data_IF_207868447301
#
_entry.id   IF_207868447301
#
_cell.length_a   1.000
_cell.length_b   1.000
_cell.length_c   1.000
_cell.angle_alpha   90.00
_cell.angle_beta   90.00
_cell.angle_gamma   90.00
#
_symmetry.space_group_name_H-M   'P 1'
#
loop_
_entity.id
_entity.type
_entity.pdbx_description
1 polymer ?
#
# COMPACT_ATOMS: atom_id res chain seq x y z
N UNK A 1 30.20 -11.25 17.44
CA UNK A 1 29.32 -11.64 15.46
C UNK A 1 27.91 -11.73 16.30
N UNK A 2 27.39 -10.79 16.12
CA UNK A 2 25.52 -11.04 16.15
C UNK A 2 25.33 -10.55 14.99
N UNK A 3 24.40 -11.78 14.45
CA UNK A 3 23.94 -11.85 13.49
C UNK A 3 22.63 -10.75 12.91
N UNK A 4 22.29 -10.45 12.43
CA UNK A 4 21.05 -9.45 12.11
C UNK A 4 19.78 -10.10 11.48
N UNK A 5 19.07 -10.58 11.94
CA UNK A 5 17.43 -10.91 11.76
C UNK A 5 17.20 -10.34 10.62
N UNK A 6 17.15 -10.07 9.01
CA UNK A 6 16.08 -9.01 8.66
C UNK A 6 14.23 -9.58 8.78
N UNK A 7 13.86 -7.98 8.91
CA UNK A 7 12.35 -7.91 8.83
C UNK A 7 11.48 -7.40 9.42
N UNK A 8 12.00 -6.67 10.81
CA UNK A 8 10.76 -5.90 11.53
C UNK A 8 10.35 -4.67 10.62
N UNK A 9 9.49 -4.50 10.83
CA UNK A 9 8.32 -3.55 10.64
C UNK A 9 7.96 -3.00 11.55
N UNK A 10 7.96 -1.89 11.92
CA UNK A 10 8.22 -1.33 13.01
C UNK A 10 6.79 -0.73 13.17
N UNK A 11 5.92 -0.97 12.56
CA UNK A 11 4.74 0.12 12.51
C UNK A 11 3.62 -0.42 13.41
N UNK A 12 3.45 -1.36 13.94
CA UNK A 12 2.47 -2.12 14.95
C UNK A 12 3.14 -1.89 15.99
N UNK A 13 3.22 -0.51 16.82
CA UNK A 13 2.61 -0.68 18.46
C UNK A 13 2.92 0.75 19.22
N UNK A 14 1.39 0.62 18.77
CA UNK A 14 0.74 1.74 19.89
C UNK A 14 -0.82 1.73 19.70
N UNK A 15 -0.93 0.82 20.52
CA UNK A 15 -1.40 1.32 22.26
C UNK A 15 -2.54 0.09 22.60
N UNK A 16 -2.45 -0.64 23.31
CA UNK A 16 -3.36 -1.52 24.21
C UNK A 16 -2.68 -2.57 25.14
N UNK A 17 -3.16 -2.33 26.56
CA UNK A 17 -3.61 -3.51 27.40
C UNK A 17 -2.11 -3.48 28.54
N UNK A 18 -2.05 -2.83 29.45
CA UNK A 18 -1.59 -3.22 30.85
C UNK A 18 -2.80 -4.95 31.14
N UNK A 19 -1.87 -5.12 32.22
CA UNK A 19 -2.55 -6.88 32.68
C UNK A 19 -2.87 -7.96 31.48
N UNK A 20 -1.69 -8.38 30.86
CA UNK A 20 -1.46 -9.93 30.90
C UNK A 20 -0.26 -10.04 30.01
N UNK A 21 0.96 -10.46 30.77
CA UNK A 21 2.03 -11.05 30.14
C UNK A 21 1.98 -11.77 29.34
N UNK A 22 1.21 -11.68 28.05
CA UNK A 22 1.56 -12.38 26.91
C UNK A 22 2.70 -11.88 25.84
N UNK A 23 3.36 -12.45 26.25
CA UNK A 23 4.72 -11.48 24.93
C UNK A 23 4.65 -11.20 23.69
N UNK A 24 4.16 -9.85 23.53
CA UNK A 24 3.81 -9.69 21.64
C UNK A 24 4.31 -10.18 20.95
N UNK A 25 5.53 -10.75 20.76
CA UNK A 25 6.10 -11.34 20.33
C UNK A 25 5.86 -12.58 20.01
N UNK A 26 4.77 -13.49 20.49
CA UNK A 26 4.29 -14.75 20.57
C UNK A 26 3.43 -15.00 19.44
N UNK A 27 2.67 -13.82 19.59
CA UNK A 27 1.46 -13.49 18.75
C UNK A 27 1.65 -13.69 17.51
N UNK A 28 2.48 -12.73 16.91
CA UNK A 28 3.20 -12.12 15.56
C UNK A 28 3.49 -13.57 14.93
N UNK A 29 4.01 -14.78 15.64
CA UNK A 29 5.13 -15.34 15.29
C UNK A 29 4.07 -16.84 14.79
N UNK A 30 3.07 -16.56 14.62
CA UNK A 30 2.10 -17.96 14.96
C UNK A 30 0.93 -17.51 13.71
N UNK A 31 0.70 -17.25 12.74
CA UNK A 31 0.64 -16.82 11.50
C UNK A 31 1.09 -17.01 10.46
N UNK A 32 0.89 -18.30 9.62
CA UNK A 32 1.60 -17.88 8.52
C UNK A 32 1.87 -17.23 7.87
N UNK A 33 2.86 -16.40 7.25
CA UNK A 33 3.37 -15.72 5.90
C UNK A 33 3.00 -16.20 4.87
N UNK A 34 2.13 -15.51 4.04
CA UNK A 34 1.77 -15.92 2.83
C UNK A 34 2.39 -14.89 2.09
N UNK A 35 3.15 -15.54 0.71
CA UNK A 35 3.95 -14.61 -0.36
C UNK A 35 2.54 -14.30 -0.74
N UNK A 36 2.06 -12.84 -1.42
CA UNK A 36 1.46 -12.57 -1.77
C UNK A 36 1.67 -11.62 -3.50
N UNK A 37 2.48 -10.92 -3.48
CA UNK A 37 3.39 -10.23 -4.39
C UNK A 37 4.52 -10.58 -4.20
N UNK A 38 5.39 -11.12 -5.81
CA UNK A 38 6.47 -11.07 -5.90
C UNK A 38 7.32 -9.98 -6.24
N UNK A 39 8.57 -9.93 -6.13
CA UNK A 39 9.15 -8.89 -6.23
C UNK A 39 9.45 -8.02 -5.09
N UNK A 40 10.11 -6.73 -5.01
CA UNK A 40 10.27 -5.26 -4.42
C UNK A 40 8.87 -4.22 -4.83
N UNK A 41 7.98 -4.44 -3.99
CA UNK A 41 6.81 -3.32 -3.86
C UNK A 41 6.83 -2.19 -3.29
N UNK A 42 6.18 -0.94 -3.56
CA UNK A 42 6.03 -0.50 -2.25
C UNK A 42 4.57 -0.71 -2.15
N UNK A 43 4.24 -0.61 -0.78
CA UNK A 43 2.90 -0.34 -0.10
C UNK A 43 2.44 0.63 0.92
N UNK A 44 1.13 1.14 0.42
CA UNK A 44 0.65 2.15 1.81
C UNK A 44 -0.98 1.75 1.49
N UNK A 45 -1.30 2.20 3.26
CA UNK A 45 -2.82 1.53 3.18
C UNK A 45 -3.42 2.93 3.83
N UNK A 46 -4.77 2.51 3.64
CA UNK A 46 -5.77 3.14 4.10
C UNK A 46 -7.13 2.58 4.07
N UNK A 47 -8.15 3.25 4.86
CA UNK A 47 -8.90 2.75 5.69
C UNK A 47 -8.30 1.84 7.03
N UNK A 48 -7.74 2.26 7.73
CA UNK A 48 -7.07 1.52 9.03
C UNK A 48 -6.65 0.48 8.19
N UNK A 49 -5.87 0.29 7.77
CA UNK A 49 -5.62 -0.83 6.51
C UNK A 49 -7.02 -2.27 7.16
N UNK A 50 -7.96 -1.50 6.38
CA UNK A 50 -8.74 -2.07 4.96
C UNK A 50 -8.49 -1.95 3.60
N UNK A 51 -7.38 -1.17 2.91
CA UNK A 51 -7.21 -1.10 1.56
C UNK A 51 -5.31 -1.19 1.26
N UNK A 52 -4.99 -2.13 0.75
CA UNK A 52 -3.84 -1.57 0.09
C UNK A 52 -3.67 -1.06 -0.86
N UNK A 53 -2.63 -0.36 -1.12
CA UNK A 53 -2.29 0.40 -2.54
C UNK A 53 -0.66 -0.40 -2.81
N UNK A 54 -0.66 -0.51 -3.88
CA UNK A 54 0.99 -1.22 -4.00
C UNK A 54 1.36 -0.96 -5.35
N UNK A 55 2.54 -0.48 -5.32
CA UNK A 55 3.16 -0.17 -6.89
C UNK A 55 4.48 -1.06 -6.58
N UNK A 56 5.13 -0.97 -8.33
CA UNK A 56 6.45 -2.16 -8.26
C UNK A 56 7.16 -0.91 -8.05
N UNK A 57 8.62 -1.10 -7.92
CA UNK A 57 9.90 -0.57 -7.96
C UNK A 57 10.44 -0.04 -8.68
N UNK A 58 10.29 -0.58 -9.84
CA UNK A 58 10.23 -0.37 -11.54
C UNK A 58 9.39 0.44 -11.93
N UNK A 59 9.30 1.12 -13.26
CA UNK A 59 8.78 1.74 -13.67
C UNK A 59 7.87 1.21 -14.22
N UNK A 60 6.40 1.03 -14.02
CA UNK A 60 4.97 0.45 -14.49
C UNK A 60 4.17 1.61 -15.20
N UNK A 61 3.19 1.18 -15.52
CA UNK A 61 1.93 1.51 -16.09
C UNK A 61 0.78 1.07 -15.04
N UNK A 62 0.72 0.79 -14.44
CA UNK A 62 -0.18 -0.10 -13.31
C UNK A 62 0.19 -0.01 -12.04
N UNK A 63 -0.59 0.64 -11.03
CA UNK A 63 -0.57 0.17 -9.90
C UNK A 63 -1.75 -1.40 -9.19
N UNK A 64 -1.43 -1.61 -8.07
CA UNK A 64 -2.44 -2.57 -7.62
C UNK A 64 -2.84 -2.25 -6.62
N UNK A 65 -3.95 -2.93 -6.16
CA UNK A 65 -4.76 -2.50 -4.86
C UNK A 65 -5.32 -3.93 -4.27
N UNK A 66 -5.66 -4.20 -3.03
CA UNK A 66 -6.18 -5.20 -2.55
C UNK A 66 -7.35 -4.63 -0.87
N UNK A 67 -8.23 -5.11 -0.82
CA UNK A 67 -8.62 -5.31 0.08
C UNK A 67 -9.48 -6.05 0.87
N UNK A 68 -8.98 -7.43 0.57
CA UNK A 68 -8.66 -8.88 0.54
C UNK A 68 -7.61 -9.53 1.53
N UNK A 69 -6.35 -8.34 1.08
CA UNK A 69 -4.88 -8.89 1.30
C UNK A 69 -4.23 -10.28 0.32
N UNK A 70 -5.38 -10.39 -0.33
CA UNK A 70 -4.91 -11.81 -1.47
C UNK A 70 -5.06 -11.43 -2.70
N UNK A 71 -6.17 -10.70 -2.92
CA UNK A 71 -6.39 -10.89 -4.36
C UNK A 71 -5.74 -9.22 -4.96
N UNK A 72 -4.56 -8.91 -5.54
CA UNK A 72 -4.55 -7.03 -5.98
C UNK A 72 -4.93 -7.47 -7.44
N UNK A 73 -5.83 -6.19 -7.41
CA UNK A 73 -6.34 -5.99 -8.89
C UNK A 73 -5.80 -4.55 -9.24
N UNK A 74 -5.12 -4.99 -10.89
CA UNK A 74 -4.90 -3.67 -11.44
C UNK A 74 -5.64 -2.78 -11.14
N UNK A 75 -5.11 -0.97 -11.81
CA UNK A 75 -5.41 0.34 -11.79
C UNK A 75 -4.47 0.65 -12.59
N UNK A 76 -5.04 0.75 -13.84
CA UNK A 76 -4.66 2.02 -14.68
C UNK A 76 -4.09 3.62 -14.44
N UNK A 77 -3.11 4.06 -14.18
CA UNK A 77 -2.88 5.17 -14.58
C UNK A 77 -3.17 6.20 -15.72
N UNK A 78 -4.06 7.61 -15.48
CA UNK A 78 -4.80 8.20 -16.44
C UNK A 78 -3.83 8.81 -17.03
N UNK A 79 -3.95 8.95 -18.78
CA UNK A 79 -3.12 9.97 -19.35
C UNK A 79 -1.57 9.71 -19.41
N UNK A 80 -1.35 8.23 -19.25
CA UNK A 80 0.12 7.71 -19.08
C UNK A 80 0.00 6.23 -20.21
N UNK A 81 0.25 6.28 -21.18
CA UNK A 81 0.53 5.81 -22.26
C UNK A 81 2.22 5.08 -22.22
N UNK A 82 3.09 5.96 -21.65
CA UNK A 82 4.39 5.31 -21.11
C UNK A 82 4.41 5.06 -19.72
N UNK A 83 5.14 4.15 -19.25
CA UNK A 83 5.66 3.80 -18.17
C UNK A 83 6.36 4.89 -17.07
N UNK A 84 5.50 5.05 -15.98
CA UNK A 84 5.58 5.85 -14.61
C UNK A 84 6.74 5.67 -13.64
N UNK A 85 7.59 6.35 -13.33
CA UNK A 85 8.75 5.85 -12.30
C UNK A 85 7.86 6.54 -10.97
N UNK A 86 7.12 5.58 -10.36
CA UNK A 86 7.06 6.19 -9.38
C UNK A 86 7.47 6.30 -7.82
N UNK A 87 7.51 7.38 -7.39
CA UNK A 87 9.12 7.83 -6.67
C UNK A 87 7.62 7.59 -4.78
N UNK A 88 6.88 7.99 -5.05
CA UNK A 88 6.40 8.08 -3.65
C UNK A 88 4.88 7.51 -3.71
N UNK A 89 4.10 7.31 -2.73
CA UNK A 89 2.76 7.04 -2.50
C UNK A 89 2.41 7.88 -0.75
N UNK A 90 1.43 8.86 -0.81
CA UNK A 90 1.17 9.29 -0.09
C UNK A 90 -0.56 9.27 0.20
N UNK A 91 -1.17 8.75 1.72
CA UNK A 91 -1.64 8.74 2.11
C UNK A 91 -2.57 9.35 2.60
N UNK A 92 -3.99 10.11 2.46
CA UNK A 92 -4.57 11.57 3.30
C UNK A 92 -4.28 11.40 4.75
N UNK A 93 -3.97 12.37 5.70
CA UNK A 93 -3.53 12.15 7.07
C UNK A 93 -5.24 11.92 7.69
N UNK A 94 -5.06 11.21 8.98
CA UNK A 94 -5.89 10.17 9.44
C UNK A 94 -6.64 8.89 9.68
N UNK A 95 -6.03 8.79 8.10
CA UNK A 95 -5.95 7.18 7.65
C UNK A 95 -7.62 6.40 7.59
N UNK A 96 -8.83 7.41 7.54
CA UNK A 96 -9.95 7.15 7.45
C UNK A 96 -10.29 7.06 6.25
N UNK A 97 -9.53 7.86 4.99
CA UNK A 97 -9.90 8.17 3.81
C UNK A 97 -9.07 6.62 3.06
N UNK A 98 -9.49 7.14 1.84
CA UNK A 98 -8.98 5.64 0.43
C UNK A 98 -8.24 6.59 -0.46
N UNK A 99 -8.00 8.00 0.08
CA UNK A 99 -7.53 8.74 -1.19
C UNK A 99 -6.03 8.74 -0.74
N UNK A 100 -5.09 8.35 -1.74
CA UNK A 100 -4.16 8.42 -2.24
C UNK A 100 -3.18 9.17 -3.02
N UNK A 101 -2.44 9.91 -2.88
CA UNK A 101 -1.49 10.96 -3.88
C UNK A 101 -0.48 10.06 -4.60
N UNK A 102 -0.53 9.63 -5.40
CA UNK A 102 0.62 9.33 -5.93
C UNK A 102 1.74 10.07 -6.85
N UNK A 103 3.19 10.03 -6.60
CA UNK A 103 4.02 11.00 -7.47
C UNK A 103 5.14 10.11 -8.52
N UNK A 104 4.84 10.20 -9.36
CA UNK A 104 5.87 9.76 -10.17
C UNK A 104 6.36 10.54 -11.36
N UNK A 105 7.57 9.86 -12.12
CA UNK A 105 8.08 10.69 -13.02
C UNK A 105 7.65 10.02 -14.08
N UNK A 106 7.09 10.88 -15.46
CA UNK A 106 6.77 10.46 -16.68
C UNK A 106 7.42 11.37 -17.43
N UNK A 107 8.33 10.99 -18.65
CA UNK A 107 9.21 11.29 -19.61
C UNK A 107 9.80 12.68 -19.03
N UNK A 108 10.57 12.61 -17.79
CA UNK A 108 11.55 13.26 -16.65
C UNK A 108 10.80 14.61 -15.97
N UNK A 109 9.23 14.58 -16.04
CA UNK A 109 8.77 15.46 -15.35
C UNK A 109 8.04 15.02 -14.43
N UNK A 110 7.75 15.50 -12.86
CA UNK A 110 6.97 15.40 -12.07
C UNK A 110 5.33 15.07 -12.26
N UNK A 111 4.42 14.01 -11.93
CA UNK A 111 3.09 13.91 -12.42
C UNK A 111 2.64 13.58 -11.13
N UNK A 112 1.77 14.46 -10.05
CA UNK A 112 0.90 14.07 -9.01
C UNK A 112 -0.63 13.37 -9.59
N UNK A 113 -1.05 12.53 -9.38
CA UNK A 113 -1.91 11.68 -9.37
C UNK A 113 -2.74 11.44 -8.17
N UNK A 114 -4.04 11.55 -8.25
CA UNK A 114 -4.60 11.55 -7.43
C UNK A 114 -5.92 9.98 -7.14
N UNK A 115 -5.77 9.16 -6.57
CA UNK A 115 -6.28 7.96 -6.56
C UNK A 115 -7.00 8.08 -5.62
N UNK A 116 -8.40 8.04 -5.84
CA UNK A 116 -9.87 7.50 -5.06
C UNK A 116 -10.50 6.42 -5.07
N UNK A 117 -10.00 5.67 -4.11
CA UNK A 117 -10.56 4.09 -4.12
C UNK A 117 -11.75 4.14 -2.79
N UNK A 118 -12.76 5.34 -2.79
CA UNK A 118 -13.53 4.83 -2.03
C UNK A 118 -14.54 4.39 -2.26
N UNK A 119 -15.12 4.12 -3.59
CA UNK A 119 -16.13 3.17 -4.29
C UNK A 119 -15.51 2.13 -4.10
N UNK A 120 -14.42 1.43 -3.83
CA UNK A 120 -13.66 0.52 -4.04
C UNK A 120 -14.11 -0.75 -2.47
N UNK A 121 -14.64 0.07 -1.62
CA UNK A 121 -15.23 -0.60 -0.39
C UNK A 121 -16.69 -0.91 -0.33
N UNK A 122 -16.92 -1.40 -1.51
CA UNK A 122 -18.52 -1.45 -1.88
C UNK A 122 -18.50 -2.83 -3.04
N UNK A 123 -19.26 -3.42 -3.11
CA UNK A 123 -19.49 -4.69 -4.31
C UNK A 123 -19.61 -3.97 -5.77
N UNK A 124 -18.83 -3.01 -6.28
CA UNK A 124 -18.02 -2.19 -7.35
C UNK A 124 -17.38 -1.63 -7.53
N UNK A 125 -16.24 -2.44 -7.18
CA UNK A 125 -14.48 -1.97 -7.63
C UNK A 125 -14.70 -0.45 -8.39
N UNK A 126 -14.65 0.33 -8.45
CA UNK A 126 -14.78 1.85 -9.13
C UNK A 126 -13.39 2.64 -8.95
N UNK A 127 -12.85 3.28 -9.46
CA UNK A 127 -11.22 3.76 -9.52
C UNK A 127 -11.48 4.72 -10.44
N UNK A 128 -11.02 6.09 -9.18
CA UNK A 128 -10.98 7.71 -10.00
C UNK A 128 -9.46 7.85 -9.46
N UNK A 129 -8.86 8.29 -10.89
CA UNK A 129 -7.70 8.53 -10.97
C UNK A 129 -7.79 9.73 -11.93
N UNK A 130 -7.52 10.96 -10.67
CA UNK A 130 -7.36 12.10 -11.77
C UNK A 130 -5.55 12.39 -11.70
N UNK A 131 -5.39 13.11 -12.39
CA UNK A 131 -4.03 14.23 -12.50
C UNK A 131 -4.12 15.32 -11.94
N UNK A 132 -3.04 16.20 -11.13
CA UNK A 132 -3.66 17.39 -10.73
C UNK A 132 -2.33 18.40 -11.29
#
# INVERSE_FOLDING_TARGET
MQRQVPGCCRICCSRWVLQNMVTKQQICSLKPKKAVLRGKRRFSFGDHGGFVLASDFQSSTQLQYSVDFENFNPVVLPNTTTNVDIKTILTEPGEKGVIFLVIGLVNGFYHIFQVNATRSLGKRSLFFVCTL
#
